data_IF_207419377849
#
_entry.id   IF_207419377849
#
_cell.length_a   1.000
_cell.length_b   1.000
_cell.length_c   1.000
_cell.angle_alpha   90.00
_cell.angle_beta   90.00
_cell.angle_gamma   90.00
#
_symmetry.space_group_name_H-M   'P 1'
#
loop_
_entity.id
_entity.type
_entity.pdbx_description
1 polymer ?
#
# COMPACT_ATOMS: atom_id res chain seq x y z
N UNK A 1 7.75 3.05 -10.94
CA UNK A 1 7.93 1.80 -9.99
C UNK A 1 6.94 0.74 -10.23
N UNK A 2 5.82 0.43 -11.32
CA UNK A 2 4.80 -0.34 -11.43
C UNK A 2 5.79 -1.43 -12.79
N UNK A 3 6.10 -0.39 -13.43
CA UNK A 3 6.53 -0.70 -14.95
C UNK A 3 8.03 -1.67 -14.72
N UNK A 4 8.40 -1.49 -13.60
CA UNK A 4 10.11 -1.50 -13.61
C UNK A 4 10.32 -3.33 -13.07
N UNK A 5 11.40 -4.06 -13.70
CA UNK A 5 11.88 -5.05 -13.71
C UNK A 5 11.49 -5.61 -11.58
N UNK A 6 11.14 -7.04 -11.80
CA UNK A 6 10.29 -7.36 -10.49
C UNK A 6 11.35 -7.98 -10.65
N UNK A 7 12.81 -7.90 -10.86
CA UNK A 7 14.45 -8.59 -10.37
C UNK A 7 15.05 -7.14 -9.40
N UNK A 8 14.30 -5.67 -9.74
CA UNK A 8 14.88 -4.75 -8.87
C UNK A 8 14.05 -4.44 -8.08
N UNK A 9 15.23 -4.12 -7.09
CA UNK A 9 14.88 -4.50 -5.62
C UNK A 9 13.83 -3.17 -5.20
N UNK A 10 14.26 -1.97 -5.86
CA UNK A 10 13.64 -0.91 -5.52
C UNK A 10 12.06 -0.77 -6.86
N UNK A 11 11.97 -1.97 -7.06
CA UNK A 11 10.64 -1.75 -8.20
C UNK A 11 9.70 -2.33 -7.16
N UNK A 12 8.34 -1.56 -7.58
CA UNK A 12 7.12 -2.18 -6.70
C UNK A 12 6.99 -3.17 -6.04
N UNK A 13 7.21 -4.19 -7.02
CA UNK A 13 6.83 -5.74 -6.62
C UNK A 13 7.94 -6.11 -5.93
N UNK A 14 9.15 -5.68 -5.82
CA UNK A 14 10.01 -6.08 -4.55
C UNK A 14 10.19 -5.00 -3.28
N UNK A 15 9.80 -4.15 -3.60
CA UNK A 15 9.15 -3.28 -2.10
C UNK A 15 7.64 -3.51 -1.82
N UNK A 16 6.80 -4.25 -2.07
CA UNK A 16 5.85 -4.58 -1.54
C UNK A 16 6.34 -6.53 -0.74
N UNK A 17 7.03 -6.95 -1.63
CA UNK A 17 7.34 -7.82 -1.18
C UNK A 17 8.31 -8.03 -0.18
N UNK A 18 8.60 -6.71 0.56
CA UNK A 18 9.28 -7.06 1.65
C UNK A 18 8.62 -7.27 2.80
N UNK A 19 6.94 -6.95 2.77
CA UNK A 19 6.09 -7.39 3.48
C UNK A 19 5.85 -8.61 3.96
N UNK A 20 5.60 -9.72 2.73
CA UNK A 20 5.44 -11.25 2.51
C UNK A 20 6.00 -11.63 1.69
N UNK A 21 5.00 -11.99 0.43
CA UNK A 21 4.89 -13.07 -0.89
C UNK A 21 6.24 -11.70 -1.40
N UNK A 22 7.41 -12.28 -2.00
CA UNK A 22 7.54 -13.71 -2.15
C UNK A 22 8.61 -14.11 -1.40
N UNK A 23 8.54 -13.78 -0.34
CA UNK A 23 9.78 -14.37 0.96
C UNK A 23 11.39 -14.03 0.51
N UNK A 24 11.56 -13.03 -0.05
CA UNK A 24 12.76 -12.90 -0.98
C UNK A 24 13.70 -12.24 -0.07
N UNK A 25 14.79 -12.06 0.32
CA UNK A 25 16.23 -11.36 0.70
C UNK A 25 15.80 -10.04 0.28
N UNK A 26 15.68 -8.85 0.94
CA UNK A 26 15.64 -7.85 0.22
C UNK A 26 17.05 -7.08 0.76
N UNK A 27 17.92 -6.17 0.15
CA UNK A 27 19.03 -5.34 0.24
C UNK A 27 20.03 -6.44 1.30
N UNK A 28 20.45 -7.22 1.44
CA UNK A 28 21.23 -8.35 1.92
C UNK A 28 21.21 -8.04 3.52
N UNK A 29 19.85 -8.07 3.49
CA UNK A 29 19.52 -8.79 5.21
C UNK A 29 19.53 -9.30 5.76
N UNK A 30 20.20 -10.70 5.15
CA UNK A 30 20.24 -12.43 5.14
C UNK A 30 19.40 -13.10 4.63
N UNK A 31 19.97 -14.17 4.17
CA UNK A 31 19.45 -15.31 4.02
C UNK A 31 17.83 -15.49 4.45
N UNK A 32 16.75 -16.37 4.18
CA UNK A 32 15.59 -16.51 4.45
C UNK A 32 16.09 -17.71 5.94
N UNK A 33 15.37 -17.09 6.82
CA UNK A 33 15.48 -17.81 8.44
C UNK A 33 14.40 -17.28 9.30
N UNK A 34 13.08 -18.58 8.79
CA UNK A 34 11.83 -17.92 9.87
C UNK A 34 11.38 -19.50 9.94
N UNK A 35 10.34 -19.85 11.33
CA UNK A 35 10.09 -20.60 11.69
C UNK A 35 8.46 -20.18 11.94
N UNK A 36 7.61 -20.51 10.76
CA UNK A 36 6.46 -19.86 10.58
C UNK A 36 6.13 -18.52 9.39
N UNK A 37 5.96 -17.46 9.77
CA UNK A 37 5.99 -15.93 9.02
C UNK A 37 7.27 -16.11 8.31
N UNK A 38 7.52 -15.65 6.90
CA UNK A 38 8.79 -15.66 6.30
C UNK A 38 8.43 -13.60 5.66
N UNK A 39 7.77 -13.51 5.85
CA UNK A 39 7.96 -11.67 5.68
C UNK A 39 8.34 -10.80 6.71
N UNK A 40 8.97 -9.85 6.50
CA UNK A 40 9.89 -9.17 7.30
C UNK A 40 8.77 -8.36 8.27
N UNK A 41 7.73 -8.81 7.99
CA UNK A 41 6.40 -7.62 8.59
C UNK A 41 6.53 -8.27 9.98
N UNK A 42 6.52 -7.67 10.99
CA UNK A 42 6.47 -8.25 12.27
C UNK A 42 4.72 -7.87 12.95
N UNK A 43 4.10 -8.99 13.17
CA UNK A 43 2.37 -8.62 13.36
C UNK A 43 2.21 -9.24 15.23
N UNK A 44 1.53 -8.99 15.28
CA UNK A 44 1.19 -9.10 17.20
C UNK A 44 2.55 -8.54 18.12
N UNK A 45 3.61 -7.90 17.33
CA UNK A 45 4.58 -7.75 18.38
C UNK A 45 4.94 -5.82 18.33
N UNK A 46 5.95 -5.75 19.50
CA UNK A 46 5.85 -3.96 19.86
C UNK A 46 6.77 -3.78 19.05
N UNK A 47 7.24 -4.15 17.74
CA UNK A 47 8.10 -3.49 16.70
C UNK A 47 6.84 -3.83 15.45
N UNK A 48 5.63 -3.71 15.43
CA UNK A 48 4.47 -3.27 14.54
C UNK A 48 4.82 -1.88 14.13
N UNK A 49 4.36 -1.03 14.87
CA UNK A 49 4.81 0.62 14.68
C UNK A 49 6.46 1.01 13.85
N UNK A 50 6.81 0.66 14.62
CA UNK A 50 8.33 1.46 14.11
C UNK A 50 9.24 0.37 13.13
N UNK A 51 8.04 -0.90 13.23
CA UNK A 51 8.89 -1.23 11.42
C UNK A 51 7.87 -0.71 9.96
N UNK A 52 6.68 -0.99 9.85
CA UNK A 52 6.10 0.23 9.13
C UNK A 52 6.67 1.44 8.78
N UNK A 53 7.05 2.00 9.92
CA UNK A 53 7.40 3.67 9.74
C UNK A 53 8.63 3.79 8.64
N UNK A 54 9.69 3.06 8.78
CA UNK A 54 10.87 3.26 7.82
C UNK A 54 10.17 1.84 6.43
N UNK A 55 9.89 1.40 6.77
CA UNK A 55 9.01 0.57 5.33
C UNK A 55 8.15 1.55 4.73
N UNK A 56 7.05 2.69 4.99
CA UNK A 56 6.33 3.45 4.99
C UNK A 56 7.32 4.61 3.87
N UNK A 57 8.44 5.15 4.75
CA UNK A 57 9.41 5.96 4.09
C UNK A 57 10.42 5.64 2.82
N UNK A 58 10.66 4.10 2.76
CA UNK A 58 11.56 3.88 1.55
C UNK A 58 10.29 3.82 0.64
N UNK A 59 9.22 3.31 0.48
CA UNK A 59 8.32 3.95 -0.53
C UNK A 59 7.99 5.38 -1.05
N UNK A 60 7.50 6.06 0.02
CA UNK A 60 7.62 7.60 0.04
C UNK A 60 9.03 7.87 -0.85
N UNK A 61 10.13 7.69 -0.50
CA UNK A 61 11.55 7.63 -0.83
C UNK A 61 11.69 7.26 -2.67
N UNK A 62 11.18 6.17 -2.88
CA UNK A 62 11.07 5.88 -3.96
C UNK A 62 10.14 6.90 -4.86
N UNK A 63 8.46 6.89 -4.81
CA UNK A 63 8.07 7.69 -5.17
C UNK A 63 8.70 9.33 -5.64
N UNK A 64 9.33 9.65 -4.58
CA UNK A 64 9.22 10.74 -4.75
C UNK A 64 10.43 10.91 -5.44
N UNK A 65 11.27 9.95 -5.64
CA UNK A 65 12.60 10.13 -6.80
C UNK A 65 12.31 9.98 -7.97
N UNK A 66 11.08 8.96 -8.45
CA UNK A 66 10.18 8.86 -9.92
C UNK A 66 9.74 10.14 -10.18
N UNK A 67 8.80 10.74 -9.10
CA UNK A 67 8.50 11.89 -8.86
C UNK A 67 9.24 13.21 -10.09
N UNK A 68 10.48 13.43 -9.23
CA UNK A 68 11.59 14.59 -9.45
C UNK A 68 12.14 13.74 -10.87
N UNK A 69 12.22 13.23 -10.80
CA UNK A 69 13.12 12.04 -12.39
C UNK A 69 11.87 12.62 -13.83
N UNK A 70 10.50 12.19 -13.33
CA UNK A 70 9.63 12.56 -14.71
C UNK A 70 9.08 14.36 -14.80
N UNK A 71 9.26 14.69 -13.61
CA UNK A 71 9.63 16.20 -13.55
C UNK A 71 10.61 16.69 -14.58
N UNK A 72 11.60 16.69 -14.35
CA UNK A 72 12.49 16.81 -15.28
C UNK A 72 12.26 16.93 -16.64
N UNK A 73 11.79 15.89 -17.07
CA UNK A 73 11.40 15.48 -18.48
C UNK A 73 10.62 16.72 -18.75
N UNK A 74 9.76 17.48 -18.11
CA UNK A 74 8.59 18.32 -18.63
C UNK A 74 9.42 19.33 -19.45
N UNK A 75 8.66 20.11 -20.91
CA UNK A 75 9.37 21.31 -21.33
C UNK A 75 9.76 22.21 -20.55
N UNK A 76 10.77 23.42 -21.17
CA UNK A 76 11.01 24.65 -19.96
C UNK A 76 10.01 25.45 -19.37
N UNK A 77 8.88 25.49 -20.20
CA UNK A 77 7.38 26.29 -19.71
C UNK A 77 6.91 25.83 -19.11
N UNK A 78 7.25 24.51 -18.71
CA UNK A 78 6.15 23.78 -17.38
C UNK A 78 7.43 23.38 -16.40
N UNK A 79 8.37 23.23 -16.56
CA UNK A 79 9.48 22.15 -15.66
C UNK A 79 9.48 22.61 -14.08
N UNK A 80 9.44 24.05 -13.98
CA UNK A 80 9.92 24.69 -12.73
C UNK A 80 8.49 24.53 -11.41
N UNK A 81 6.87 24.37 -12.39
CA UNK A 81 6.00 23.82 -11.91
C UNK A 81 6.43 22.37 -11.33
N UNK A 82 6.19 21.58 -12.28
CA UNK A 82 6.34 20.24 -12.11
C UNK A 82 7.56 19.25 -10.80
N UNK A 83 8.75 20.09 -11.01
CA UNK A 83 9.52 20.35 -10.21
C UNK A 83 9.51 20.48 -9.18
N UNK A 84 8.38 21.72 -8.39
CA UNK A 84 8.10 22.26 -7.54
C UNK A 84 7.07 21.07 -6.74
N UNK A 85 6.37 21.08 -7.78
CA UNK A 85 5.20 20.15 -6.83
C UNK A 85 5.95 18.79 -6.48
N UNK A 86 7.01 18.39 -7.85
CA UNK A 86 7.43 16.67 -7.30
C UNK A 86 8.51 17.12 -5.99
N UNK A 87 8.88 18.34 -5.37
CA UNK A 87 9.60 18.12 -4.23
C UNK A 87 9.11 18.48 -3.09
N UNK A 88 7.20 19.00 -3.06
CA UNK A 88 6.84 18.87 -2.53
C UNK A 88 6.04 17.53 -1.83
N UNK A 89 5.78 16.59 -3.02
CA UNK A 89 5.41 15.46 -2.65
C UNK A 89 5.39 14.81 -1.48
N UNK A 90 4.70 14.18 -0.84
CA UNK A 90 4.18 13.11 0.20
C UNK A 90 3.26 12.16 -0.41
N UNK A 91 3.83 10.92 0.50
CA UNK A 91 2.65 9.90 -0.02
C UNK A 91 1.36 10.59 0.84
N UNK A 92 0.27 10.53 0.53
CA UNK A 92 -1.06 10.44 0.92
C UNK A 92 -1.19 9.85 2.25
N UNK A 93 -1.91 9.58 3.25
CA UNK A 93 -2.90 8.99 4.45
C UNK A 93 -4.21 8.91 4.21
N UNK A 94 -4.77 7.38 3.99
CA UNK A 94 -6.03 7.29 4.19
C UNK A 94 -6.49 7.83 5.74
N UNK A 95 -7.27 9.11 5.88
CA UNK A 95 -8.04 8.90 7.37
C UNK A 95 -9.21 8.23 7.34
N UNK A 96 -9.14 6.49 7.52
CA UNK A 96 -10.53 6.09 7.76
C UNK A 96 -11.02 6.59 8.89
N UNK A 97 -10.88 7.07 10.00
CA UNK A 97 -11.38 7.87 11.42
C UNK A 97 -12.18 8.69 11.28
N UNK A 98 -11.77 9.78 9.80
CA UNK A 98 -12.54 10.69 9.74
C UNK A 98 -13.88 10.84 8.76
N UNK A 99 -13.38 9.76 7.77
CA UNK A 99 -14.01 9.44 6.52
C UNK A 99 -14.04 7.98 6.26
N UNK A 100 -15.18 7.37 6.82
CA UNK A 100 -15.04 5.81 6.66
C UNK A 100 -15.15 5.30 5.88
N UNK A 101 -14.29 5.73 4.47
CA UNK A 101 -14.86 5.02 3.17
C UNK A 101 -13.36 5.15 2.75
N UNK A 102 -13.50 3.98 1.37
CA UNK A 102 -12.41 3.79 1.02
C UNK A 102 -11.82 5.53 -0.05
N UNK A 103 -10.16 5.46 0.11
CA UNK A 103 -9.94 7.00 -0.76
C UNK A 103 -10.47 7.00 -2.07
N UNK A 104 -11.67 7.82 -2.52
CA UNK A 104 -11.65 7.86 -4.16
C UNK A 104 -11.13 7.83 -5.34
N UNK A 105 -9.59 8.26 -4.71
CA UNK A 105 -8.54 7.96 -6.01
C UNK A 105 -8.59 6.92 -6.01
N UNK A 106 -9.01 5.28 -5.44
CA UNK A 106 -8.85 4.16 -5.92
C UNK A 106 -9.69 3.34 -6.73
N UNK A 107 -10.87 4.06 -6.85
CA UNK A 107 -12.54 3.99 -7.64
C UNK A 107 -11.70 3.84 -8.81
N UNK A 108 -11.80 4.62 -9.64
CA UNK A 108 -11.81 4.62 -11.02
C UNK A 108 -10.85 4.40 -11.54
N UNK A 109 -10.97 2.93 -12.52
CA UNK A 109 -10.52 1.84 -13.63
C UNK A 109 -9.56 2.74 -13.90
N UNK A 110 -9.67 3.96 -14.48
CA UNK A 110 -8.29 5.11 -15.08
C UNK A 110 -8.99 6.52 -14.70
N UNK A 111 -7.57 7.06 -15.12
CA UNK A 111 -7.43 8.53 -14.55
C UNK A 111 -7.21 9.18 -15.86
N UNK A 112 -7.13 10.50 -15.67
CA UNK A 112 -6.52 11.16 -17.14
C UNK A 112 -5.31 12.34 -16.10
N UNK A 113 -4.20 12.41 -16.73
CA UNK A 113 -3.06 12.87 -16.60
C UNK A 113 -2.54 13.47 -17.75
N UNK A 114 -1.62 14.88 -17.58
CA UNK A 114 -0.82 15.82 -18.04
C UNK A 114 0.41 15.18 -18.39
N UNK A 115 0.80 15.03 -19.44
CA UNK A 115 2.27 14.59 -20.21
C UNK A 115 2.87 15.38 -20.89
N UNK A 116 4.32 15.23 -21.14
CA UNK A 116 4.93 15.88 -22.15
C UNK A 116 4.81 15.71 -23.56
N UNK A 117 4.25 16.73 -24.28
CA UNK A 117 4.27 16.16 -25.98
C UNK A 117 4.83 17.66 -26.74
N UNK A 118 6.42 17.12 -27.28
CA UNK A 118 7.29 18.40 -27.57
C UNK A 118 7.28 19.71 -26.58
N UNK A 119 6.82 21.05 -26.87
CA UNK A 119 6.95 22.30 -26.11
C UNK A 119 5.65 22.21 -25.30
N UNK A 120 4.90 21.57 -25.88
CA UNK A 120 3.59 21.63 -25.23
C UNK A 120 3.09 20.02 -23.94
N UNK A 121 1.85 20.18 -23.34
CA UNK A 121 1.27 19.24 -22.64
C UNK A 121 0.47 18.49 -23.94
N UNK A 122 0.05 17.30 -23.33
CA UNK A 122 -0.91 16.50 -23.79
C UNK A 122 -1.73 15.49 -22.71
N UNK A 123 -3.27 15.98 -23.02
CA UNK A 123 -3.99 15.20 -21.69
C UNK A 123 -3.61 13.37 -22.17
N UNK A 124 -3.65 12.48 -21.41
CA UNK A 124 -3.82 11.31 -21.88
C UNK A 124 -4.48 10.18 -20.64
N UNK A 125 -5.36 9.36 -20.95
CA UNK A 125 -5.59 8.64 -20.13
C UNK A 125 -5.35 7.02 -19.82
N UNK A 126 -4.48 6.78 -18.43
CA UNK A 126 -4.12 5.58 -18.66
C UNK A 126 -5.04 5.05 -16.89
N UNK A 127 -4.52 3.55 -17.14
CA UNK A 127 -4.77 2.62 -16.19
C UNK A 127 -4.58 3.43 -14.51
N UNK A 128 -5.66 3.44 -14.14
CA UNK A 128 -4.90 3.72 -12.29
C UNK A 128 -4.27 2.66 -11.68
N UNK A 129 -3.36 3.58 -11.17
CA UNK A 129 -2.32 3.01 -10.62
C UNK A 129 -2.75 2.61 -9.24
N UNK A 130 -3.46 3.38 -8.55
CA UNK A 130 -4.32 3.39 -7.17
C UNK A 130 -5.37 2.41 -7.17
N UNK A 131 -5.98 1.89 -8.21
CA UNK A 131 -7.32 1.13 -8.30
C UNK A 131 -6.54 -0.67 -8.61
N UNK A 132 -5.86 -0.60 -8.51
CA UNK A 132 -5.05 -2.36 -8.68
C UNK A 132 -3.37 -2.38 -8.94
N UNK A 133 -2.94 -2.95 -8.41
CA UNK A 133 -1.35 -3.66 -9.08
C UNK A 133 -1.45 -4.97 -9.66
N UNK A 134 -1.06 -5.29 -10.87
CA UNK A 134 -1.45 -6.39 -11.57
C UNK A 134 0.14 -7.02 -11.23
N UNK A 135 0.28 -8.55 -11.25
CA UNK A 135 1.47 -8.83 -10.50
C UNK A 135 2.16 -8.97 -12.13
N UNK A 136 3.28 -9.26 -11.84
CA UNK A 136 4.56 -9.76 -12.87
C UNK A 136 4.06 -11.37 -13.56
N UNK A 137 4.97 -11.21 -14.77
CA UNK A 137 4.73 -12.58 -15.41
C UNK A 137 5.42 -13.61 -14.54
N UNK A 138 6.48 -12.72 -14.28
CA UNK A 138 7.41 -13.91 -13.59
C UNK A 138 6.56 -14.51 -12.33
N UNK A 139 5.98 -13.89 -11.59
CA UNK A 139 5.64 -14.59 -10.30
C UNK A 139 4.11 -15.67 -10.64
N UNK A 140 3.44 -15.07 -11.73
CA UNK A 140 2.32 -16.13 -12.36
C UNK A 140 2.72 -17.05 -12.84
N UNK A 141 4.28 -17.20 -13.37
CA UNK A 141 4.81 -18.51 -14.19
C UNK A 141 5.44 -18.96 -13.14
N UNK A 142 5.41 -18.78 -11.66
CA UNK A 142 6.14 -19.45 -10.88
C UNK A 142 7.65 -19.80 -10.92
N UNK A 143 8.26 -18.21 -11.31
CA UNK A 143 9.27 -18.01 -11.12
C UNK A 143 9.85 -17.82 -9.20
N UNK A 144 9.22 -17.56 -8.82
CA UNK A 144 8.92 -16.80 -7.24
C UNK A 144 8.65 -17.96 -6.24
N UNK A 145 8.12 -19.27 -6.88
CA UNK A 145 6.80 -20.43 -6.16
C UNK A 145 5.76 -20.41 -6.28
N UNK A 146 5.41 -20.66 -5.24
CA UNK A 146 3.79 -21.01 -4.99
C UNK A 146 3.64 -19.49 -4.90
N UNK A 147 2.38 -19.10 -5.63
CA UNK A 147 1.83 -17.06 -6.01
C UNK A 147 0.86 -17.17 -5.48
N UNK A 148 -0.56 -17.10 -5.63
CA UNK A 148 -1.87 -17.30 -5.22
C UNK A 148 -2.56 -18.30 -5.64
N UNK A 149 -3.13 -19.43 -4.59
CA UNK A 149 -3.58 -20.57 -4.87
C UNK A 149 -5.11 -19.74 -5.85
N UNK A 150 -5.80 -18.76 -5.93
CA UNK A 150 -6.72 -18.20 -6.81
C UNK A 150 -6.30 -18.04 -8.09
N UNK A 151 -4.96 -18.01 -8.33
CA UNK A 151 -4.68 -17.20 -9.75
C UNK A 151 -4.75 -16.30 -10.10
N UNK A 152 -5.16 -15.62 -9.13
CA UNK A 152 -5.46 -14.22 -9.40
C UNK A 152 -4.61 -13.43 -10.13
N UNK A 153 -4.34 -12.59 -11.45
CA UNK A 153 -3.28 -11.72 -12.08
C UNK A 153 -3.04 -10.39 -11.65
N UNK A 154 -3.85 -9.94 -10.71
CA UNK A 154 -3.69 -8.59 -10.29
C UNK A 154 -4.75 -8.92 -8.46
N UNK A 155 -4.08 -7.49 -7.74
CA UNK A 155 -5.25 -7.30 -6.65
C UNK A 155 -6.44 -7.22 -6.70
N UNK A 156 -7.19 -7.73 -5.80
CA UNK A 156 -8.85 -7.97 -5.90
C UNK A 156 -9.38 -7.11 -5.20
N UNK A 157 -9.95 -6.36 -4.74
CA UNK A 157 -10.89 -5.06 -3.83
C UNK A 157 -12.56 -6.18 -4.15
N UNK A 158 -12.85 -6.69 -2.61
CA UNK A 158 -14.01 -7.04 -2.85
C UNK A 158 -14.80 -8.13 -3.55
N UNK A 159 -13.76 -9.53 -3.26
CA UNK A 159 -14.45 -10.27 -4.56
C UNK A 159 -16.19 -10.68 -4.15
N UNK A 160 -16.73 -10.93 -5.48
CA UNK A 160 -17.84 -11.35 -5.14
C UNK A 160 -18.30 -12.42 -3.72
N UNK A 161 -19.32 -12.05 -3.40
CA UNK A 161 -20.69 -11.41 -3.95
C UNK A 161 -20.42 -9.83 -3.77
N UNK A 162 -19.52 -9.37 -2.91
CA UNK A 162 -19.36 -7.72 -2.28
C UNK A 162 -18.54 -7.27 -3.80
N UNK A 163 -19.15 -5.75 -3.64
CA UNK A 163 -18.78 -5.01 -4.60
C UNK A 163 -17.82 -3.56 -4.22
N UNK A 164 -16.65 -3.14 -4.56
CA UNK A 164 -15.92 -2.39 -4.27
C UNK A 164 -16.43 -0.94 -5.35
N UNK A 165 -16.37 0.01 -4.31
CA UNK A 165 -16.35 1.04 -2.97
C UNK A 165 -17.22 0.05 -2.00
N UNK A 166 -18.46 0.16 -1.92
CA UNK A 166 -20.02 0.27 -2.23
C UNK A 166 -19.53 -0.93 -0.73
N UNK A 167 -19.54 -2.04 -1.01
CA UNK A 167 -19.33 -2.84 0.35
C UNK A 167 -18.28 -2.86 1.12
N UNK A 168 -17.08 -1.95 0.78
CA UNK A 168 -16.04 -1.80 1.51
C UNK A 168 -16.21 -0.32 2.60
N UNK A 169 -16.89 0.17 2.10
CA UNK A 169 -17.75 1.60 2.73
C UNK A 169 -18.66 1.61 3.60
N UNK A 170 -19.76 0.15 3.65
CA UNK A 170 -20.60 -0.01 3.94
C UNK A 170 -20.07 -1.00 5.38
N UNK A 171 -18.77 -1.89 5.75
CA UNK A 171 -18.13 -2.26 6.43
C UNK A 171 -17.37 -1.41 7.42
N UNK A 172 -16.85 -0.59 6.63
CA UNK A 172 -16.28 0.57 7.36
C UNK A 172 -16.85 1.70 7.66
N UNK A 173 -17.77 2.23 7.67
CA UNK A 173 -19.26 2.47 8.78
C UNK A 173 -20.14 1.80 9.44
N UNK A 174 -20.01 0.79 9.68
CA UNK A 174 -20.47 -0.36 10.53
C UNK A 174 -19.59 -0.15 11.63
N UNK A 175 -18.22 0.27 11.62
CA UNK A 175 -17.59 0.36 12.85
C UNK A 175 -17.08 1.13 13.57
N UNK A 176 -16.99 1.15 14.66
CA UNK A 176 -16.84 2.78 15.47
C UNK A 176 -15.03 3.00 15.13
N UNK A 177 -14.69 3.71 14.34
CA UNK A 177 -13.02 3.96 13.94
C UNK A 177 -12.80 4.93 14.78
N UNK A 178 -13.61 6.39 14.38
CA UNK A 178 -13.31 7.23 15.24
C UNK A 178 -13.17 7.09 16.83
N UNK A 179 -14.15 6.11 17.29
CA UNK A 179 -14.14 6.16 19.00
C UNK A 179 -13.02 5.25 19.44
N UNK A 180 -12.03 4.02 18.68
CA UNK A 180 -11.13 3.38 18.49
C UNK A 180 -10.08 4.08 18.35
N UNK A 181 -9.82 4.80 17.34
CA UNK A 181 -8.60 5.68 16.81
C UNK A 181 -8.53 6.47 18.54
N UNK A 182 -9.88 7.19 18.78
CA UNK A 182 -9.88 8.18 20.46
C UNK A 182 -9.55 7.42 21.43
N UNK A 183 -9.83 6.40 21.68
CA UNK A 183 -9.55 4.99 22.84
C UNK A 183 -8.25 4.81 22.65
N UNK A 184 -7.64 4.51 21.76
CA UNK A 184 -5.87 4.30 21.29
C UNK A 184 -5.37 5.69 22.00
N UNK A 185 -5.39 6.39 21.02
CA UNK A 185 -4.81 7.64 21.69
C UNK A 185 -5.01 8.05 23.11
N UNK A 186 -6.22 8.10 23.89
CA UNK A 186 -6.45 8.84 24.90
C UNK A 186 -5.95 7.97 26.18
N UNK A 187 -6.46 6.41 25.63
CA UNK A 187 -6.19 5.47 27.36
C UNK A 187 -5.11 4.67 27.20
N UNK A 188 -4.43 4.70 26.44
CA UNK A 188 -3.39 3.53 26.36
C UNK A 188 -1.81 4.57 27.59
N UNK A 189 -1.21 3.58 28.30
CA UNK A 189 -0.01 3.99 29.32
C UNK A 189 0.84 3.76 28.92
N UNK A 190 1.34 3.07 27.97
CA UNK A 190 2.83 3.02 27.01
C UNK A 190 2.69 2.61 26.19
N UNK A 191 3.81 2.44 25.46
CA UNK A 191 3.93 2.25 24.24
C UNK A 191 3.35 1.03 23.34
N UNK A 192 3.56 0.07 24.09
CA UNK A 192 2.91 -1.66 23.74
C UNK A 192 1.25 -1.40 24.15
N UNK A 193 0.82 -1.18 24.78
CA UNK A 193 -0.97 -0.57 24.84
C UNK A 193 -1.23 0.05 23.50
N UNK A 194 -0.69 0.93 22.99
CA UNK A 194 -0.72 1.69 22.04
C UNK A 194 -0.82 1.07 20.96
N UNK A 195 0.79 0.33 20.95
CA UNK A 195 1.06 -0.32 19.76
C UNK A 195 0.61 -1.69 18.97
N UNK A 196 0.03 -2.42 20.00
CA UNK A 196 -0.08 -4.06 19.77
C UNK A 196 -1.85 -4.04 20.68
N UNK A 197 -2.25 -5.33 19.91
CA UNK A 197 -3.35 -5.63 20.85
C UNK A 197 -3.31 -6.28 21.80
N UNK A 198 -1.96 -6.64 22.46
CA UNK A 198 -1.81 -7.29 24.21
C UNK A 198 -1.72 -6.94 25.21
N UNK A 199 -1.87 -5.15 24.66
CA UNK A 199 -1.93 -4.13 26.07
C UNK A 199 -3.37 -3.86 26.81
N UNK A 200 -4.45 -5.12 26.74
CA UNK A 200 -5.98 -5.15 27.35
C UNK A 200 -6.67 -3.91 26.79
N UNK A 201 -6.02 -2.73 25.79
CA UNK A 201 -7.18 -1.47 25.70
C UNK A 201 -7.11 -1.87 24.07
N UNK A 202 -7.75 -0.93 23.73
CA UNK A 202 -7.94 -0.75 21.84
C UNK A 202 -6.59 -0.53 21.43
N UNK A 203 -5.62 -1.01 20.62
CA UNK A 203 -4.01 -0.77 20.59
C UNK A 203 -4.39 -0.54 18.50
N UNK A 204 -3.50 -0.01 18.44
CA UNK A 204 -3.44 1.11 16.75
C UNK A 204 -3.22 -0.64 16.06
N UNK A 205 -2.54 -1.00 16.06
CA UNK A 205 -2.77 -2.67 15.39
C UNK A 205 -4.08 -3.21 15.22
N UNK A 206 -4.91 -3.30 16.15
CA UNK A 206 -6.12 -4.19 16.45
C UNK A 206 -6.88 -3.28 15.10
N UNK A 207 -6.94 -1.73 15.39
CA UNK A 207 -7.66 -0.60 14.52
C UNK A 207 -7.35 -1.20 13.02
N UNK A 208 -5.79 -1.21 12.96
CA UNK A 208 -5.14 -1.04 11.33
C UNK A 208 -5.86 -2.76 10.77
N UNK A 209 -5.67 -4.03 11.96
CA UNK A 209 -6.30 -5.42 11.55
C UNK A 209 -7.68 -5.20 11.28
N UNK A 210 -8.52 -4.74 12.02
CA UNK A 210 -9.50 -4.14 11.00
C UNK A 210 -10.03 -3.31 9.79
N UNK A 211 -9.38 -2.53 9.58
CA UNK A 211 -9.51 -1.33 8.15
C UNK A 211 -8.77 -2.46 6.81
N UNK A 212 -7.90 -3.35 7.46
CA UNK A 212 -7.48 -4.30 6.39
C UNK A 212 -8.68 -5.39 6.05
N UNK A 213 -9.54 -6.13 7.05
CA UNK A 213 -11.04 -6.85 6.66
C UNK A 213 -11.53 -6.14 5.89
N UNK A 214 -11.78 -4.96 6.36
CA UNK A 214 -13.03 -4.10 5.84
C UNK A 214 -12.92 -3.28 5.03
N UNK A 215 -11.97 -3.13 4.56
CA UNK A 215 -11.87 -2.30 2.97
C UNK A 215 -11.23 -2.79 2.02
N UNK A 216 -11.19 -4.24 2.16
CA UNK A 216 -11.41 -5.01 1.11
C UNK A 216 -12.14 -6.25 0.84
N UNK A 217 -13.00 -6.23 2.02
CA UNK A 217 -14.31 -7.37 2.29
C UNK A 217 -13.96 -8.36 2.56
N UNK A 218 -12.64 -8.56 3.59
CA UNK A 218 -11.46 -9.63 3.90
C UNK A 218 -10.85 -10.56 2.42
N UNK A 219 -10.29 -9.14 1.26
CA UNK A 219 -10.00 -9.98 -0.01
C UNK A 219 -8.34 -9.81 0.52
N UNK A 220 -7.60 -9.29 -0.66
CA UNK A 220 -6.02 -9.41 -0.49
C UNK A 220 -5.91 -8.30 0.06
N UNK A 221 -6.08 -7.62 0.54
CA UNK A 221 -5.84 -6.37 1.75
C UNK A 221 -5.42 -7.01 2.91
N UNK A 222 -6.14 -7.61 3.52
CA UNK A 222 -6.43 -9.18 4.74
C UNK A 222 -5.24 -9.56 4.36
N UNK A 223 -4.88 -9.93 3.87
CA UNK A 223 -3.91 -11.57 3.69
C UNK A 223 -2.54 -11.03 3.37
N UNK A 224 -1.99 -11.50 4.69
CA UNK A 224 -0.59 -10.53 5.23
C UNK A 224 0.59 -10.87 4.08
N UNK A 225 0.47 -11.76 3.30
CA UNK A 225 0.91 -12.16 2.01
C UNK A 225 1.30 -10.92 0.88
N UNK A 226 -0.25 -10.48 0.32
CA UNK A 226 -0.53 -10.09 -0.35
C UNK A 226 -0.79 -8.17 -0.04
N UNK A 227 -1.03 -8.36 1.03
CA UNK A 227 -1.40 -6.82 1.39
C UNK A 227 -0.80 -5.03 0.87
N UNK A 228 0.61 -5.67 1.06
CA UNK A 228 1.41 -4.41 0.78
C UNK A 228 1.27 -4.07 -1.05
N UNK A 229 0.64 -5.16 -1.59
CA UNK A 229 0.51 -4.93 -2.63
C UNK A 229 -0.78 -4.82 -3.76
N UNK A 230 -1.45 -4.45 -2.58
CA UNK A 230 -2.59 -3.61 -2.94
C UNK A 230 -2.31 -2.06 -2.69
N UNK A 231 -2.86 -1.46 -3.80
CA UNK A 231 -2.89 0.04 -3.53
C UNK A 231 -3.78 0.93 -2.13
N UNK A 232 -3.95 0.23 -1.73
CA UNK A 232 -5.17 1.25 -0.42
C UNK A 232 -4.02 0.61 1.18
N UNK A 233 -2.61 0.06 1.14
CA UNK A 233 -1.51 0.07 1.80
C UNK A 233 -1.11 1.42 2.13
#
# INVERSE_FOLDING_TARGET
MYDMSPNDQLSFFQVAGIHGKPYREWNEAGGERADGWEGYCPHGEKLFLPWHRPYLALYEQEISRHARRIAATYPPRFRARYVQEANSLRIPFWDWAAEQVVPQATVPARVRINVPNGQNLRSVEIENPLSTYRFPRQALSGQYGPWDSQFRPQIVHCPSPYRYPDSANSNLQARPYKQWVYDSLTRARNFNEFATPEGGGVGLEQVHNAVHWDGSCGGQFLALDFTAFDPLL
#
